data_IF_531532303137
#
_entry.id   IF_531532303137
#
_cell.length_a   1.000
_cell.length_b   1.000
_cell.length_c   1.000
_cell.angle_alpha   90.00
_cell.angle_beta   90.00
_cell.angle_gamma   90.00
#
_symmetry.space_group_name_H-M   'P 1'
#
loop_
_entity.id
_entity.type
_entity.pdbx_description
1 polymer ?
#
# COMPACT_ATOMS: atom_id res chain seq x y z
N UNK A 1 5.36 3.04 -15.92
CA UNK A 1 4.29 1.95 -15.79
C UNK A 1 5.21 0.27 -15.47
N UNK A 2 6.40 -0.05 -15.79
CA UNK A 2 7.10 -0.85 -14.57
C UNK A 2 7.23 -0.48 -13.48
N UNK A 3 7.69 0.20 -12.92
CA UNK A 3 7.31 0.65 -11.22
C UNK A 3 6.22 -0.14 -10.50
N UNK A 4 5.06 0.33 -11.58
CA UNK A 4 3.57 0.04 -10.41
C UNK A 4 3.59 -1.56 -10.73
N UNK A 5 3.64 -2.08 -11.97
CA UNK A 5 3.75 -3.49 -11.88
C UNK A 5 4.53 -4.07 -10.80
N UNK A 6 5.54 -3.50 -10.55
CA UNK A 6 6.29 -4.16 -9.44
C UNK A 6 6.14 -3.25 -8.02
N UNK A 7 4.72 -2.71 -8.11
CA UNK A 7 4.42 -2.38 -6.50
C UNK A 7 4.13 -3.32 -5.78
N UNK A 8 3.45 -4.26 -6.49
CA UNK A 8 2.98 -5.40 -5.71
C UNK A 8 1.69 -5.23 -4.99
N UNK A 9 0.96 -4.18 -5.73
CA UNK A 9 -0.34 -4.09 -5.48
C UNK A 9 -1.12 -4.34 -6.26
N UNK A 10 -2.33 -5.17 -5.61
CA UNK A 10 -3.48 -6.00 -6.29
C UNK A 10 -4.24 -5.11 -6.84
N UNK A 11 -4.90 -3.88 -6.94
CA UNK A 11 -5.29 -2.45 -7.32
C UNK A 11 -4.72 -2.17 -8.28
N UNK A 12 -3.57 -1.80 -8.43
CA UNK A 12 -2.55 -1.23 -9.30
C UNK A 12 -2.60 -2.15 -10.38
N UNK A 13 -2.27 -3.84 -10.15
CA UNK A 13 -2.17 -5.14 -10.77
C UNK A 13 -3.16 -4.70 -12.49
N UNK A 14 -4.94 -4.56 -11.93
CA UNK A 14 -6.18 -4.45 -12.28
C UNK A 14 -6.33 -3.63 -13.15
N UNK A 15 -5.76 -2.09 -12.65
CA UNK A 15 -5.97 -0.57 -13.54
C UNK A 15 -4.43 -1.02 -14.41
N UNK A 16 -3.54 -1.42 -14.21
CA UNK A 16 -2.23 -1.41 -15.74
C UNK A 16 -3.10 -2.32 -16.36
N UNK A 17 -3.91 -3.75 -15.99
CA UNK A 17 -4.28 -4.50 -17.17
C UNK A 17 -5.34 -4.27 -17.79
N UNK A 18 -7.09 -3.12 -17.13
CA UNK A 18 -7.16 -2.30 -17.89
C UNK A 18 -6.71 -1.55 -19.09
N UNK A 19 -5.47 -0.68 -18.33
CA UNK A 19 -5.15 0.21 -19.45
C UNK A 19 -4.49 -0.62 -20.49
N UNK A 20 -3.95 -2.35 -20.19
CA UNK A 20 -3.90 -2.41 -21.78
C UNK A 20 -4.79 -2.84 -22.16
N UNK A 21 -5.88 -3.28 -22.03
CA UNK A 21 -6.98 -3.79 -22.81
C UNK A 21 -7.39 -2.48 -23.73
N UNK A 22 -7.42 -1.67 -23.27
CA UNK A 22 -7.87 -0.35 -23.65
C UNK A 22 -6.98 0.12 -25.07
N UNK A 23 -5.52 -0.21 -24.62
CA UNK A 23 -4.94 0.03 -25.51
C UNK A 23 -5.39 -0.80 -27.01
N UNK A 24 -5.53 -2.05 -26.75
CA UNK A 24 -5.28 -3.38 -27.51
C UNK A 24 -7.09 -3.33 -27.87
N UNK A 25 -8.06 -2.04 -28.16
CA UNK A 25 -9.23 -2.02 -28.19
C UNK A 25 -10.48 -3.09 -27.57
N UNK A 26 -9.83 -3.50 -26.62
CA UNK A 26 -10.72 -4.28 -25.70
C UNK A 26 -11.78 -4.15 -24.50
N UNK A 27 -11.14 -2.59 -24.59
CA UNK A 27 -12.33 -2.02 -23.51
C UNK A 27 -12.11 -0.54 -23.54
N UNK A 28 -13.57 -0.16 -23.82
CA UNK A 28 -13.71 1.24 -23.68
C UNK A 28 -12.98 2.36 -21.94
N UNK A 29 -12.21 3.32 -22.34
CA UNK A 29 -11.73 4.25 -21.58
C UNK A 29 -12.49 5.08 -20.64
N UNK A 30 -12.52 4.43 -19.62
CA UNK A 30 -13.48 5.43 -18.42
C UNK A 30 -12.56 6.33 -17.93
N UNK A 31 -13.21 7.26 -17.03
CA UNK A 31 -12.71 8.49 -16.49
C UNK A 31 -11.81 7.82 -15.37
N UNK A 32 -12.40 6.97 -14.60
CA UNK A 32 -11.35 6.66 -13.63
C UNK A 32 -10.03 5.87 -14.07
N UNK A 33 -10.07 5.48 -15.40
CA UNK A 33 -8.86 4.99 -16.11
C UNK A 33 -8.23 5.78 -16.25
N UNK A 34 -8.54 7.12 -16.94
CA UNK A 34 -7.81 8.16 -17.47
C UNK A 34 -7.16 8.64 -16.03
N UNK A 35 -7.75 9.15 -14.62
CA UNK A 35 -7.50 9.29 -13.46
C UNK A 35 -6.17 8.45 -12.68
N UNK A 36 -6.76 7.62 -13.24
CA UNK A 36 -5.51 6.54 -12.90
C UNK A 36 -4.12 6.78 -13.63
N UNK A 37 -4.26 7.03 -15.03
CA UNK A 37 -3.10 7.30 -15.53
C UNK A 37 -2.68 8.33 -15.34
N UNK A 38 -3.16 8.97 -15.02
CA UNK A 38 -2.57 10.93 -15.12
C UNK A 38 -1.92 11.18 -13.85
N UNK A 39 -2.27 10.27 -12.71
CA UNK A 39 -2.14 10.70 -11.44
C UNK A 39 -0.71 9.61 -11.79
N UNK A 40 -0.68 8.52 -11.97
CA UNK A 40 0.37 7.75 -12.37
C UNK A 40 1.70 7.96 -13.28
N UNK A 41 1.08 8.72 -14.34
CA UNK A 41 2.46 9.48 -14.75
C UNK A 41 2.78 10.87 -14.24
N UNK A 42 2.23 11.19 -13.79
CA UNK A 42 2.43 12.50 -12.68
C UNK A 42 3.38 12.06 -11.11
N UNK A 43 3.13 10.93 -10.64
CA UNK A 43 3.86 10.43 -9.85
C UNK A 43 5.37 10.37 -10.46
N UNK A 44 5.18 9.45 -11.44
CA UNK A 44 6.76 9.09 -12.22
C UNK A 44 7.14 10.00 -12.79
N UNK A 45 6.80 11.63 -13.67
CA UNK A 45 7.37 12.72 -13.62
C UNK A 45 8.35 13.49 -12.61
N UNK A 46 7.36 13.27 -11.43
CA UNK A 46 7.77 13.37 -10.50
C UNK A 46 9.34 13.07 -9.66
N UNK A 47 9.39 11.57 -9.66
CA UNK A 47 10.35 11.17 -9.69
C UNK A 47 11.78 11.34 -9.90
N UNK A 48 11.24 11.62 -11.75
CA UNK A 48 12.58 12.00 -13.26
C UNK A 48 12.68 13.30 -12.66
N UNK A 49 12.02 14.11 -12.29
CA UNK A 49 12.50 15.23 -12.12
C UNK A 49 13.52 15.29 -10.47
N UNK A 50 13.47 14.26 -9.61
CA UNK A 50 14.51 14.25 -8.50
C UNK A 50 15.82 13.47 -9.08
N UNK A 51 15.29 12.74 -10.21
CA UNK A 51 16.48 12.18 -10.20
C UNK A 51 16.60 10.97 -9.94
N UNK A 52 15.51 10.27 -9.68
CA UNK A 52 15.25 9.12 -9.48
C UNK A 52 14.48 8.21 -10.11
N UNK A 53 15.29 6.76 -10.42
CA UNK A 53 14.60 5.82 -11.48
C UNK A 53 13.51 5.72 -11.88
N UNK A 54 12.93 5.42 -12.96
CA UNK A 54 11.94 4.87 -13.16
C UNK A 54 11.03 3.68 -12.56
N UNK A 55 12.20 2.86 -12.22
CA UNK A 55 11.89 1.74 -11.68
C UNK A 55 12.15 1.82 -9.68
N UNK A 56 12.12 2.97 -9.46
CA UNK A 56 11.78 3.59 -8.11
C UNK A 56 10.63 2.15 -7.18
N UNK A 57 11.21 1.84 -6.30
CA UNK A 57 10.18 0.85 -5.30
C UNK A 57 9.85 1.23 -3.86
N UNK A 58 9.30 1.99 -3.47
CA UNK A 58 8.96 2.35 -1.96
C UNK A 58 9.39 1.02 -0.90
N UNK A 59 10.29 0.75 -1.13
CA UNK A 59 11.45 -0.17 -0.06
C UNK A 59 11.33 0.53 1.47
N UNK A 60 12.35 0.68 2.42
CA UNK A 60 12.60 0.77 3.25
C UNK A 60 12.03 2.58 3.18
N UNK A 61 12.25 3.33 1.82
CA UNK A 61 12.28 4.83 2.17
C UNK A 61 10.44 5.40 2.11
N UNK A 62 9.67 4.81 3.13
CA UNK A 62 8.30 5.72 3.03
C UNK A 62 7.90 6.94 2.48
N UNK A 63 8.33 7.81 3.56
CA UNK A 63 8.26 9.12 3.59
C UNK A 63 8.45 9.80 1.98
N UNK A 64 9.51 9.55 1.11
CA UNK A 64 9.79 9.88 0.13
C UNK A 64 8.10 9.39 -1.19
N UNK A 65 7.88 8.03 -0.94
CA UNK A 65 7.02 7.78 -2.12
C UNK A 65 5.78 8.50 -2.13
N UNK A 66 5.83 8.43 -0.19
CA UNK A 66 4.41 9.94 0.29
C UNK A 66 4.24 10.89 -0.12
N UNK A 67 5.40 11.72 0.15
CA UNK A 67 5.53 12.88 -0.23
C UNK A 67 5.45 13.52 -1.91
N UNK A 68 6.00 12.24 -2.76
CA UNK A 68 5.84 12.97 -4.14
C UNK A 68 4.16 11.69 -4.47
N UNK A 69 3.52 11.16 -4.17
CA UNK A 69 2.45 10.52 -4.31
C UNK A 69 1.37 11.40 -4.07
N UNK A 70 1.34 12.17 -2.61
CA UNK A 70 0.54 13.73 -2.12
C UNK A 70 0.64 14.24 -3.09
N UNK A 71 1.73 15.05 -3.28
CA UNK A 71 1.98 16.03 -4.22
C UNK A 71 0.91 16.03 -5.81
N UNK A 72 1.58 14.69 -5.83
CA UNK A 72 0.61 14.09 -7.37
C UNK A 72 -0.68 14.42 -7.16
N UNK A 73 -1.37 13.98 -6.57
CA UNK A 73 -2.91 13.97 -5.90
C UNK A 73 -3.45 15.39 -5.78
N UNK A 74 -2.44 16.41 -4.97
CA UNK A 74 -3.03 17.83 -5.03
C UNK A 74 -2.96 18.58 -6.50
N UNK A 75 -2.06 18.34 -7.32
CA UNK A 75 -2.09 18.53 -8.61
C UNK A 75 -2.96 18.20 -9.50
N UNK A 76 -4.12 17.35 -9.44
CA UNK A 76 -5.10 17.12 -9.34
C UNK A 76 -6.40 17.57 -8.69
N UNK A 77 -6.63 17.79 -7.68
CA UNK A 77 -7.41 18.26 -6.89
C UNK A 77 -8.06 16.76 -6.17
N UNK A 78 -7.13 16.11 -6.00
CA UNK A 78 -7.96 14.64 -5.79
C UNK A 78 -7.86 14.65 -3.96
N UNK A 79 -9.05 14.35 -3.36
CA UNK A 79 -8.86 13.79 -2.09
C UNK A 79 -8.59 12.14 -2.06
N UNK A 80 -8.21 11.37 -0.74
CA UNK A 80 -8.06 9.95 -0.25
C UNK A 80 -9.00 8.83 -0.77
N UNK A 81 -10.26 9.51 -1.46
CA UNK A 81 -11.12 8.73 -2.01
C UNK A 81 -10.33 7.82 -2.97
N UNK A 82 -10.23 5.83 -2.84
CA UNK A 82 -9.73 5.46 -3.68
C UNK A 82 -10.45 5.34 -4.79
N UNK A 83 -12.13 5.34 -4.91
CA UNK A 83 -12.84 5.41 -6.02
C UNK A 83 -12.71 6.63 -7.05
N UNK A 84 -11.87 7.60 -6.98
CA UNK A 84 -11.38 8.61 -7.38
C UNK A 84 -10.11 8.02 -8.43
N UNK A 85 -9.78 6.52 -8.13
CA UNK A 85 -8.48 6.26 -8.68
C UNK A 85 -8.68 4.83 -9.51
N UNK A 86 -9.54 4.30 -8.60
CA UNK A 86 -9.74 2.69 -9.01
C UNK A 86 -11.50 2.19 -8.84
N UNK A 87 -11.49 1.14 -9.74
CA UNK A 87 -12.73 0.28 -10.14
C UNK A 87 -12.95 -0.40 -8.72
N UNK A 88 -14.06 -0.82 -8.60
CA UNK A 88 -14.54 -1.44 -7.82
C UNK A 88 -13.74 -2.97 -7.62
N UNK A 89 -13.79 -3.04 -8.96
CA UNK A 89 -12.52 -4.60 -8.82
C UNK A 89 -11.36 -4.33 -8.78
N UNK A 90 -10.37 -3.16 -8.83
CA UNK A 90 -9.68 -2.89 -8.15
C UNK A 90 -9.69 -2.86 -7.03
N UNK A 91 -10.81 -2.27 -6.58
CA UNK A 91 -10.59 -2.04 -4.40
C UNK A 91 -11.09 -3.10 -4.08
N UNK A 92 -12.09 -4.17 -4.88
CA UNK A 92 -11.77 -5.58 -3.93
C UNK A 92 -10.78 -6.27 -3.83
N UNK A 93 -10.11 -6.61 -4.63
CA UNK A 93 -8.66 -7.23 -4.99
C UNK A 93 -7.50 -6.56 -4.04
N UNK A 94 -7.73 -5.37 -3.65
CA UNK A 94 -7.00 -4.74 -2.28
C UNK A 94 -7.23 -4.84 -1.36
N UNK A 95 -8.49 -5.13 -1.03
CA UNK A 95 -8.85 -5.86 0.04
C UNK A 95 -9.40 -7.14 0.34
N UNK A 96 -9.34 -7.99 -0.55
CA UNK A 96 -8.77 -9.66 -0.60
C UNK A 96 -7.45 -9.82 -0.33
N UNK A 97 -6.12 -8.89 -1.49
CA UNK A 97 -4.43 -8.98 -0.46
C UNK A 97 -4.43 -8.61 0.60
N UNK A 98 -4.91 -7.75 1.25
CA UNK A 98 -4.35 -6.76 2.62
C UNK A 98 -5.13 -8.22 3.75
N UNK A 99 -6.15 -8.69 3.10
CA UNK A 99 -7.09 -9.92 4.61
C UNK A 99 -5.92 -10.75 4.13
N UNK A 100 -5.47 -11.72 3.37
CA UNK A 100 -4.68 -12.61 3.16
C UNK A 100 -3.21 -12.13 3.64
N UNK A 101 -2.53 -10.42 3.38
CA UNK A 101 -1.72 -10.59 4.18
C UNK A 101 -1.12 -10.37 5.82
N UNK A 102 -3.09 -10.23 6.21
CA UNK A 102 -2.90 -9.92 7.62
C UNK A 102 -3.33 -11.52 7.95
N UNK A 103 -3.80 -12.53 7.47
CA UNK A 103 -4.15 -13.69 7.75
C UNK A 103 -2.48 -14.77 8.07
N UNK A 104 -1.69 -14.10 6.89
CA UNK A 104 -0.24 -14.97 6.70
C UNK A 104 0.51 -14.23 7.94
N UNK A 105 0.54 -13.29 8.44
CA UNK A 105 1.12 -12.50 9.49
C UNK A 105 0.84 -12.92 10.78
N UNK A 106 -0.50 -13.35 11.07
CA UNK A 106 -1.39 -14.15 12.04
C UNK A 106 -1.20 -15.20 12.15
N UNK A 107 -0.64 -15.77 10.99
CA UNK A 107 -0.89 -17.29 11.13
C UNK A 107 -2.24 -17.79 11.33
N UNK A 108 -3.13 -17.28 10.77
CA UNK A 108 -5.00 -17.36 11.13
C UNK A 108 -5.87 -16.80 9.92
N UNK A 109 -6.90 -17.10 9.79
CA UNK A 109 -8.35 -17.14 9.21
C UNK A 109 -9.01 -16.13 9.64
N UNK A 110 -8.80 -15.08 9.60
CA UNK A 110 -9.47 -13.38 9.68
C UNK A 110 -10.56 -12.95 8.96
N UNK A 111 -11.05 -11.62 9.21
CA UNK A 111 -12.09 -11.32 8.17
C UNK A 111 -11.44 -9.49 8.17
N UNK A 112 -12.12 -9.13 7.07
CA UNK A 112 -12.20 -7.31 6.75
C UNK A 112 -12.73 -7.09 8.11
N UNK A 113 -13.71 -7.32 8.99
CA UNK A 113 -14.40 -6.41 9.88
C UNK A 113 -13.16 -6.75 11.03
N UNK A 114 -12.54 -8.13 10.98
CA UNK A 114 -11.17 -8.22 11.96
C UNK A 114 -10.06 -7.45 11.73
N UNK A 115 -9.29 -7.53 10.43
CA UNK A 115 -8.69 -6.25 9.98
C UNK A 115 -9.04 -4.92 10.25
N UNK A 116 -10.42 -4.56 10.37
CA UNK A 116 -10.18 -3.02 10.68
C UNK A 116 -10.45 -2.84 12.00
N UNK A 117 -10.92 -3.60 12.88
CA UNK A 117 -11.23 -3.55 14.26
C UNK A 117 -9.29 -3.49 14.58
N UNK A 118 -8.53 -4.57 14.00
CA UNK A 118 -6.94 -4.58 14.01
C UNK A 118 -6.41 -2.97 13.62
N UNK A 119 -6.79 -2.62 12.52
CA UNK A 119 -5.61 -0.96 11.98
C UNK A 119 -6.60 -0.18 13.69
N UNK A 120 -8.09 -0.16 13.79
CA UNK A 120 -8.38 1.01 14.74
C UNK A 120 -7.78 1.24 15.83
N UNK A 121 -7.46 -0.52 16.87
CA UNK A 121 -6.91 -0.36 17.62
C UNK A 121 -5.63 -0.87 18.34
N UNK A 122 -4.93 -1.84 17.14
CA UNK A 122 -3.75 -2.15 17.42
C UNK A 122 -2.48 -0.78 17.57
N UNK A 123 -1.46 -1.32 18.43
CA UNK A 123 -0.17 -0.08 18.01
C UNK A 123 0.28 0.26 16.28
N UNK A 124 0.49 1.33 15.55
CA UNK A 124 0.94 1.38 14.60
C UNK A 124 2.09 0.30 14.21
N UNK A 125 3.09 0.34 15.22
CA UNK A 125 4.02 -0.35 15.05
C UNK A 125 4.26 -1.96 15.19
N UNK A 126 3.44 -2.14 15.83
CA UNK A 126 2.99 -3.66 16.00
C UNK A 126 2.16 -4.08 14.51
N UNK A 127 1.14 -3.38 14.15
CA UNK A 127 0.58 -3.95 13.09
C UNK A 127 1.19 -3.65 11.97
N UNK A 128 2.32 -2.61 11.87
CA UNK A 128 3.38 -2.03 10.82
C UNK A 128 4.50 -3.68 10.32
N UNK A 129 4.79 -4.13 11.69
CA UNK A 129 5.57 -5.55 12.01
C UNK A 129 4.99 -6.74 11.35
N UNK A 130 3.80 -6.68 11.00
CA UNK A 130 2.99 -7.87 10.73
C UNK A 130 2.81 -7.41 8.75
N UNK A 131 1.35 -6.30 8.89
CA UNK A 131 1.83 -6.34 7.35
C UNK A 131 2.28 -6.03 6.65
N UNK A 132 3.89 -5.47 6.94
CA UNK A 132 4.59 -5.75 6.02
C UNK A 132 4.94 -6.34 5.09
N UNK A 133 5.28 -7.42 5.76
CA UNK A 133 5.73 -9.24 5.46
C UNK A 133 4.27 -9.31 4.47
N UNK A 134 3.27 -8.91 3.83
CA UNK A 134 2.90 -9.44 3.19
C UNK A 134 2.15 -7.88 1.62
N UNK A 135 2.26 -6.70 2.33
CA UNK A 135 1.72 -5.71 2.14
C UNK A 135 2.70 -5.08 1.57
N UNK A 136 2.61 -4.17 0.25
CA UNK A 136 3.70 -3.17 0.19
C UNK A 136 3.22 -1.72 0.62
N UNK A 137 4.86 -0.63 0.68
CA UNK A 137 4.22 0.74 1.54
C UNK A 137 2.70 1.50 1.05
N UNK A 138 2.43 1.41 -0.28
CA UNK A 138 1.14 2.05 -0.87
C UNK A 138 0.00 1.60 -0.65
N UNK A 139 -0.40 0.25 -0.63
CA UNK A 139 -1.26 -0.79 -0.13
C UNK A 139 -1.61 -0.47 1.39
N UNK A 140 -0.33 -0.34 2.26
CA UNK A 140 -0.79 -0.18 3.94
C UNK A 140 -1.35 1.71 4.06
N UNK A 141 -1.00 2.53 2.99
CA UNK A 141 -1.11 3.65 3.10
C UNK A 141 -2.87 3.56 3.09
N UNK A 142 -3.30 3.04 1.57
CA UNK A 142 -4.49 2.97 1.52
C UNK A 142 -5.21 2.38 2.82
N UNK A 143 -4.95 1.46 3.04
CA UNK A 143 -5.66 0.39 4.26
C UNK A 143 -6.22 1.42 5.81
N UNK A 144 -4.91 2.54 5.86
CA UNK A 144 -4.61 3.29 6.86
C UNK A 144 -5.32 4.37 6.45
N UNK A 145 -5.66 4.68 4.97
CA UNK A 145 -6.31 6.01 4.62
C UNK A 145 -7.92 5.84 5.00
N UNK A 146 -8.51 4.70 4.75
CA UNK A 146 -9.68 3.73 5.19
C UNK A 146 -9.54 4.17 6.57
N UNK A 147 -9.06 3.51 7.06
CA UNK A 147 -9.70 3.04 8.54
C UNK A 147 -9.00 3.71 9.60
N UNK A 148 -7.62 4.47 9.72
CA UNK A 148 -7.19 5.32 10.67
C UNK A 148 -6.03 6.49 9.97
N UNK A 149 -6.94 7.31 9.04
CA UNK A 149 -6.12 8.57 8.58
C UNK A 149 -5.27 9.58 9.17
N UNK A 150 -6.10 9.30 10.61
CA UNK A 150 -5.11 10.70 11.75
C UNK A 150 -3.43 10.37 11.63
N UNK A 151 -3.35 9.10 11.58
CA UNK A 151 -1.83 8.35 11.41
C UNK A 151 -1.31 8.92 10.28
N UNK A 152 -1.96 8.83 8.86
CA UNK A 152 -1.42 9.32 7.66
C UNK A 152 -1.22 11.06 8.12
N UNK A 153 -2.09 11.59 8.57
CA UNK A 153 -1.92 13.00 8.71
C UNK A 153 -0.79 13.30 9.52
N UNK A 154 -0.49 12.85 10.40
CA UNK A 154 0.79 13.01 11.30
C UNK A 154 2.12 12.43 11.06
N UNK A 155 2.00 11.97 9.86
CA UNK A 155 2.98 11.32 9.30
C UNK A 155 3.76 10.04 10.22
N UNK A 156 2.62 9.71 11.30
CA UNK A 156 2.98 8.19 12.13
C UNK A 156 3.55 7.39 11.09
N UNK A 157 2.58 6.89 10.24
CA UNK A 157 2.88 5.77 9.15
C UNK A 157 4.36 5.67 8.46
N UNK A 158 4.56 6.74 7.94
CA UNK A 158 5.96 6.90 7.23
C UNK A 158 6.82 6.34 8.08
N UNK A 159 7.19 7.41 9.25
CA UNK A 159 8.04 7.31 10.51
C UNK A 159 8.40 6.03 10.77
N UNK A 160 6.93 5.41 11.40
CA UNK A 160 7.00 4.54 12.18
C UNK A 160 7.56 2.66 11.27
N UNK A 161 7.32 3.13 10.05
CA UNK A 161 7.51 2.52 9.25
C UNK A 161 9.27 2.32 9.09
N UNK A 162 9.76 3.44 8.49
CA UNK A 162 11.25 3.90 8.46
C UNK A 162 11.87 3.22 9.39
N UNK A 163 11.29 3.54 10.84
CA UNK A 163 12.12 3.07 12.08
C UNK A 163 12.04 1.58 12.34
N UNK A 164 11.50 1.02 11.79
CA UNK A 164 10.70 -0.86 12.25
C UNK A 164 12.09 -0.83 11.14
N UNK A 165 12.79 -0.87 9.96
CA UNK A 165 13.91 -0.84 9.51
C UNK A 165 14.84 -0.47 9.71
N UNK A 166 15.30 0.11 10.50
CA UNK A 166 16.68 0.60 11.31
C UNK A 166 16.76 0.09 12.64
N UNK A 167 15.54 -0.18 13.07
CA UNK A 167 15.60 -1.50 14.10
C UNK A 167 15.79 -2.60 13.92
N UNK A 168 15.60 -3.17 12.62
CA UNK A 168 16.13 -4.34 12.44
C UNK A 168 14.85 -5.26 12.67
N UNK A 169 13.63 -4.98 13.03
CA UNK A 169 12.83 -5.55 13.17
C UNK A 169 11.45 -6.40 11.77
N UNK A 170 11.87 -5.33 10.38
CA UNK A 170 11.77 -5.07 9.44
C UNK A 170 13.18 -5.35 8.32
N UNK A 171 13.06 -6.24 7.30
CA UNK A 171 14.65 -6.19 6.17
C UNK A 171 13.96 -6.17 5.16
N UNK A 172 14.46 -5.40 4.23
CA UNK A 172 13.91 -5.78 2.76
C UNK A 172 13.63 -6.65 2.28
N UNK A 173 13.02 -7.31 1.32
CA UNK A 173 12.52 -8.26 0.70
C UNK A 173 12.41 -7.74 -0.68
N UNK A 174 11.80 -9.27 -1.36
CA UNK A 174 11.63 -8.67 -2.89
C UNK A 174 11.14 -7.86 -3.01
N UNK A 175 10.80 -6.55 -3.87
CA UNK A 175 10.20 -5.83 -4.70
C UNK A 175 9.74 -4.82 -3.62
N UNK A 176 8.78 -4.32 -3.29
CA UNK A 176 7.94 -2.98 -2.06
C UNK A 176 7.68 -4.07 -0.77
N UNK A 177 7.95 -5.27 -0.91
CA UNK A 177 7.32 -6.36 0.50
C UNK A 177 8.50 -6.31 1.64
N UNK A 178 8.35 -5.93 2.64
CA UNK A 178 9.31 -6.59 3.53
C UNK A 178 9.32 -8.09 3.54
N UNK A 179 10.30 -8.45 4.47
CA UNK A 179 10.53 -9.71 5.07
C UNK A 179 10.71 -9.24 7.16
N UNK A 180 10.49 -10.81 7.36
CA UNK A 180 11.15 -10.75 9.20
C UNK A 180 12.61 -10.26 9.02
N UNK A 181 12.73 -9.20 9.96
CA UNK A 181 14.35 -8.87 10.40
C UNK A 181 14.75 -9.43 11.25
N UNK A 182 16.09 -9.69 11.35
CA UNK A 182 16.72 -10.11 12.77
C UNK A 182 15.84 -10.06 14.25
N UNK A 183 15.10 -9.32 14.60
CA UNK A 183 14.89 -8.41 15.32
C UNK A 183 13.30 -8.55 15.42
N UNK A 184 12.91 -9.34 14.72
CA UNK A 184 11.06 -9.31 14.44
C UNK A 184 10.57 -10.42 15.31
N UNK A 185 9.62 -9.86 16.49
CA UNK A 185 9.11 -10.98 16.94
C UNK A 185 7.81 -10.62 17.20
N UNK A 186 6.99 -11.90 17.26
CA UNK A 186 5.19 -11.88 16.91
C UNK A 186 4.87 -11.15 17.98
N UNK A 187 3.70 -9.92 17.75
CA UNK A 187 3.35 -9.10 18.71
C UNK A 187 2.36 -9.56 19.38
N UNK A 188 1.92 -9.09 20.53
CA UNK A 188 1.00 -9.62 21.67
C UNK A 188 -0.29 -9.91 20.66
N UNK A 189 -0.76 -9.30 19.89
CA UNK A 189 -2.27 -9.08 19.84
C UNK A 189 -2.08 -10.38 18.54
N UNK A 190 -1.21 -10.96 17.96
CA UNK A 190 -1.02 -12.25 17.01
C UNK A 190 -0.74 -13.43 17.84
N UNK A 191 0.15 -13.17 18.74
CA UNK A 191 0.57 -14.35 20.37
C UNK A 191 -0.76 -14.27 20.28
N UNK A 192 -1.53 -13.50 20.82
CA UNK A 192 -2.84 -13.79 22.16
C UNK A 192 -4.44 -14.16 20.47
N UNK A 193 -3.98 -14.85 19.48
CA UNK A 193 -5.26 -14.70 18.15
C UNK A 193 -6.25 -13.94 18.79
N UNK A 194 -5.89 -12.67 19.18
CA UNK A 194 -6.99 -11.75 18.92
C UNK A 194 -8.23 -11.58 17.92
N UNK A 195 -7.26 -11.55 17.03
CA UNK A 195 -8.66 -11.34 15.48
C UNK A 195 -9.01 -12.80 14.10
N UNK A 196 -8.62 -13.65 15.26
CA UNK A 196 -9.06 -15.29 14.49
C UNK A 196 -10.33 -15.13 14.26
N UNK A 197 -10.93 -15.97 13.49
CA UNK A 197 -12.68 -16.12 13.18
C UNK A 197 -13.23 -17.51 13.71
#
# INVERSE_FOLDING_TARGET
MHAIQKSGSGADSIMVQRLKDILEGKLEMTDTDRRFYAHTLRVVERLRAMGISDDFIPKKNASLWNNVHTAALEDFKLGNDETLRYTDEAIEAAKRQEILAFEGGCGSKTSLAKLEQAVRNESVRDLLSVLAIGLAFPSIDMLFGRYRFEVIARGELCKTYEELFEEGILAEGDFAIAIKGPHWVAPKFVAEKRYER
#
